data_IF_718839342395
#
_entry.id   IF_718839342395
#
_cell.length_a   1.000
_cell.length_b   1.000
_cell.length_c   1.000
_cell.angle_alpha   90.00
_cell.angle_beta   90.00
_cell.angle_gamma   90.00
#
_symmetry.space_group_name_H-M   'P 1'
#
loop_
_entity.id
_entity.type
_entity.pdbx_description
1 polymer ?
#
# COMPACT_ATOMS: atom_id res chain seq x y z
N UNK A 1 57.96 36.92 -0.01
CA UNK A 1 57.84 36.08 -1.20
C UNK A 1 57.46 34.67 -0.52
N UNK A 2 56.61 33.93 -1.42
CA UNK A 2 55.59 33.47 -0.79
C UNK A 2 55.88 32.11 -0.28
N UNK A 3 54.95 31.88 0.75
CA UNK A 3 54.93 29.81 1.63
C UNK A 3 54.42 28.77 1.09
N UNK A 4 55.41 27.82 1.51
CA UNK A 4 55.05 26.83 1.21
C UNK A 4 53.32 26.07 1.32
N UNK A 5 53.12 25.20 0.67
CA UNK A 5 51.79 23.70 0.68
C UNK A 5 51.10 23.85 0.80
N UNK A 6 50.25 23.03 0.43
CA UNK A 6 49.07 23.13 -0.21
C UNK A 6 47.68 22.16 0.91
N UNK A 7 46.80 22.89 0.47
CA UNK A 7 46.08 22.03 1.49
C UNK A 7 44.51 21.66 0.12
N UNK A 8 44.13 20.78 -0.46
CA UNK A 8 42.96 20.00 -1.47
C UNK A 8 41.47 19.94 -0.73
N UNK A 9 41.04 20.71 -0.60
CA UNK A 9 39.16 20.88 0.00
C UNK A 9 38.73 20.41 -1.25
N UNK A 10 38.76 19.22 -1.61
CA UNK A 10 37.57 18.25 -2.32
C UNK A 10 36.37 17.90 -1.25
N UNK A 11 35.45 18.75 -1.72
CA UNK A 11 34.36 18.42 -1.48
C UNK A 11 33.09 19.28 -0.84
N UNK A 12 31.58 19.21 -1.37
CA UNK A 12 31.23 18.02 -1.88
C UNK A 12 30.41 18.15 -3.32
N UNK A 13 29.72 17.42 -4.14
CA UNK A 13 29.56 17.33 -5.59
C UNK A 13 28.04 18.23 -5.06
N UNK A 14 27.35 18.72 -5.68
CA UNK A 14 26.14 20.08 -5.92
C UNK A 14 25.28 18.39 -5.60
N UNK A 15 24.01 18.88 -4.71
CA UNK A 15 23.11 17.87 -4.49
C UNK A 15 23.07 16.86 -5.57
N UNK A 16 23.02 15.67 -5.05
CA UNK A 16 22.42 14.54 -5.34
C UNK A 16 20.94 14.69 -5.18
N UNK A 17 19.98 14.78 -6.70
CA UNK A 17 18.53 15.36 -6.67
C UNK A 17 17.76 14.06 -5.81
N UNK A 18 17.07 14.32 -4.93
CA UNK A 18 16.25 13.37 -3.79
C UNK A 18 15.41 13.09 -5.12
N UNK A 19 15.26 11.38 -5.23
CA UNK A 19 14.29 10.86 -4.95
C UNK A 19 13.28 10.91 -6.04
N UNK A 20 13.98 10.68 -7.30
CA UNK A 20 13.34 9.41 -8.54
C UNK A 20 13.26 8.08 -7.42
N UNK A 21 12.27 8.01 -6.72
CA UNK A 21 11.11 6.84 -6.04
C UNK A 21 11.78 6.15 -7.64
N UNK A 22 12.57 5.50 -7.62
CA UNK A 22 12.98 4.64 -8.88
C UNK A 22 11.88 4.42 -9.73
N UNK A 23 11.79 4.33 -11.02
CA UNK A 23 10.52 4.53 -11.62
C UNK A 23 10.23 3.01 -11.57
N UNK A 24 11.28 2.04 -11.58
CA UNK A 24 10.76 1.04 -11.02
C UNK A 24 9.65 0.33 -9.60
N UNK A 25 10.61 1.37 -8.77
CA UNK A 25 9.63 0.98 -7.35
C UNK A 25 8.41 1.76 -7.38
N UNK A 26 8.07 2.78 -8.43
CA UNK A 26 6.60 3.66 -8.92
C UNK A 26 6.09 2.38 -9.18
N UNK A 27 6.30 1.54 -10.18
CA UNK A 27 5.83 0.83 -10.83
C UNK A 27 5.36 -0.37 -9.97
N UNK A 28 6.39 -0.84 -9.73
CA UNK A 28 6.47 -2.09 -8.09
C UNK A 28 4.78 -1.80 -7.43
N UNK A 29 4.65 -0.40 -6.75
CA UNK A 29 4.11 0.04 -6.18
C UNK A 29 2.50 0.17 -6.46
N UNK A 30 2.69 0.13 -7.61
CA UNK A 30 0.94 0.35 -8.56
C UNK A 30 0.58 -0.74 -8.48
N UNK A 31 1.69 -2.02 -8.81
CA UNK A 31 1.17 -3.17 -9.31
C UNK A 31 0.96 -3.83 -7.51
N UNK A 32 1.56 -3.76 -6.78
CA UNK A 32 1.08 -4.08 -5.29
C UNK A 32 -0.21 -3.25 -5.17
N UNK A 33 -0.61 -2.24 -5.29
CA UNK A 33 -2.27 -1.62 -4.93
C UNK A 33 -3.14 -2.64 -6.38
N UNK A 34 -2.61 -3.06 -7.56
CA UNK A 34 -3.63 -3.83 -8.30
C UNK A 34 -3.85 -4.68 -7.73
N UNK A 35 -3.01 -5.48 -7.26
CA UNK A 35 -3.10 -6.94 -6.62
C UNK A 35 -3.81 -7.09 -5.30
N UNK A 36 -3.83 -5.57 -4.51
CA UNK A 36 -4.63 -5.24 -3.15
C UNK A 36 -6.00 -5.32 -3.84
N UNK A 37 -6.62 -4.61 -4.56
CA UNK A 37 -7.08 -4.51 -5.38
C UNK A 37 -8.30 -5.73 -5.68
N UNK A 38 -7.76 -6.43 -6.07
CA UNK A 38 -8.41 -7.62 -6.60
C UNK A 38 -8.39 -8.69 -5.76
N UNK A 39 -7.54 -8.70 -4.85
CA UNK A 39 -7.85 -9.96 -3.40
C UNK A 39 -9.00 -9.18 -2.35
N UNK A 40 -9.30 -8.21 -2.40
CA UNK A 40 -10.28 -7.49 -1.70
C UNK A 40 -11.58 -7.96 -2.01
N UNK A 41 -11.64 -7.11 -3.60
CA UNK A 41 -12.64 -7.41 -4.57
C UNK A 41 -13.26 -9.13 -4.38
N UNK A 42 -12.22 -9.92 -4.44
CA UNK A 42 -12.38 -11.12 -4.94
C UNK A 42 -12.98 -11.92 -3.22
N UNK A 43 -12.07 -11.37 -2.43
CA UNK A 43 -13.01 -11.95 -1.03
C UNK A 43 -14.33 -11.46 -0.92
N UNK A 44 -15.03 -10.03 -1.41
CA UNK A 44 -16.20 -9.55 -1.27
C UNK A 44 -17.11 -10.71 -1.96
N UNK A 45 -16.82 -10.91 -3.54
CA UNK A 45 -17.43 -11.49 -4.45
C UNK A 45 -18.04 -13.20 -3.53
N UNK A 46 -16.92 -13.75 -2.87
CA UNK A 46 -16.47 -14.80 -2.85
C UNK A 46 -17.77 -15.51 -1.30
N UNK A 47 -17.66 -14.02 -0.48
CA UNK A 47 -18.92 -14.02 0.56
C UNK A 47 -19.74 -13.46 0.52
N UNK A 48 -20.09 -12.83 -0.78
CA UNK A 48 -21.57 -12.39 -1.29
C UNK A 48 -22.32 -13.60 -1.83
N UNK A 49 -21.41 -14.51 -2.71
CA UNK A 49 -22.01 -15.93 -3.06
C UNK A 49 -22.54 -16.92 -2.20
N UNK A 50 -21.00 -17.10 -1.10
CA UNK A 50 -21.98 -17.67 0.03
C UNK A 50 -23.14 -17.43 0.62
N UNK A 51 -23.08 -15.84 0.88
CA UNK A 51 -24.89 -15.66 1.64
C UNK A 51 -25.73 -16.40 0.87
N UNK A 52 -25.71 -16.51 -0.58
CA UNK A 52 -26.52 -16.73 -1.81
C UNK A 52 -26.42 -18.08 -1.94
N UNK A 53 -25.68 -18.92 -1.41
CA UNK A 53 -25.34 -20.72 -1.59
C UNK A 53 -26.59 -21.08 -1.02
N UNK A 54 -27.09 -22.12 -1.54
CA UNK A 54 -28.13 -23.11 -0.98
C UNK A 54 -27.58 -24.41 -0.05
N UNK A 55 -26.72 -24.52 -0.38
CA UNK A 55 -25.60 -25.53 0.09
C UNK A 55 -24.10 -25.03 1.41
N UNK A 56 -24.67 -25.49 2.15
CA UNK A 56 -23.84 -25.30 3.56
C UNK A 56 -22.23 -25.71 3.20
N UNK A 57 -22.00 -26.80 2.81
CA UNK A 57 -20.81 -27.16 2.71
C UNK A 57 -20.20 -26.16 1.74
N UNK A 58 -20.51 -26.01 0.33
CA UNK A 58 -20.08 -24.84 -0.47
C UNK A 58 -19.85 -23.38 -0.07
N UNK A 59 -20.85 -23.06 0.60
CA UNK A 59 -20.55 -22.03 1.57
C UNK A 59 -19.76 -21.68 2.57
N UNK A 60 -19.52 -22.91 3.20
CA UNK A 60 -18.26 -22.48 3.83
C UNK A 60 -17.12 -22.30 3.12
N UNK A 61 -16.59 -23.43 2.20
CA UNK A 61 -15.45 -23.27 1.32
C UNK A 61 -15.38 -21.81 0.83
N UNK A 62 -16.46 -21.47 0.40
CA UNK A 62 -15.90 -19.74 -0.17
C UNK A 62 -16.05 -18.79 1.22
N UNK A 63 -16.42 -18.96 2.13
CA UNK A 63 -16.17 -18.49 3.36
C UNK A 63 -14.44 -18.35 3.65
N UNK A 64 -14.33 -19.88 3.55
CA UNK A 64 -13.00 -20.10 3.55
C UNK A 64 -11.93 -19.11 2.73
N UNK A 65 -12.21 -19.35 1.28
CA UNK A 65 -11.34 -18.87 0.07
C UNK A 65 -11.20 -17.22 0.15
N UNK A 66 -12.57 -16.64 0.96
CA UNK A 66 -12.22 -15.13 0.97
C UNK A 66 -11.67 -14.61 2.12
N UNK A 67 -11.63 -15.79 3.35
CA UNK A 67 -10.97 -15.37 5.01
C UNK A 67 -9.35 -15.65 3.95
N UNK A 68 -9.13 -16.38 3.04
CA UNK A 68 -7.61 -16.38 2.41
C UNK A 68 -7.21 -15.24 1.84
N UNK A 69 -8.09 -14.53 1.13
CA UNK A 69 -7.38 -13.57 0.02
C UNK A 69 -7.93 -12.45 0.46
N UNK A 70 -8.42 -12.42 2.15
CA UNK A 70 -8.18 -10.93 2.94
C UNK A 70 -7.10 -11.21 3.97
N UNK A 71 -6.37 -12.46 4.14
CA UNK A 71 -5.46 -12.21 4.96
C UNK A 71 -4.42 -12.10 3.91
N UNK A 72 -3.84 -12.64 2.38
CA UNK A 72 -3.20 -11.64 1.49
C UNK A 72 -3.04 -10.38 1.09
N UNK A 73 -4.33 -9.83 1.41
CA UNK A 73 -4.63 -8.30 0.98
C UNK A 73 -3.96 -7.63 1.81
N UNK A 74 -3.86 -8.18 3.90
CA UNK A 74 -3.58 -8.09 4.70
C UNK A 74 -1.99 -7.63 4.63
N UNK A 75 -1.48 -8.91 3.88
CA UNK A 75 -0.05 -8.63 3.71
C UNK A 75 0.39 -7.85 2.90
N UNK A 76 -0.40 -7.63 1.83
CA UNK A 76 0.53 -6.47 0.67
C UNK A 76 0.21 -5.38 1.20
N UNK A 77 -0.79 -5.04 2.25
CA UNK A 77 -0.85 -3.90 3.07
C UNK A 77 0.19 -3.50 3.75
N UNK A 78 0.44 -4.12 4.59
CA UNK A 78 1.75 -4.39 5.69
C UNK A 78 3.17 -4.51 3.84
N UNK A 79 2.61 -4.55 3.37
CA UNK A 79 4.38 -4.27 2.18
C UNK A 79 3.82 -2.99 1.59
N UNK A 80 3.14 -2.27 1.53
CA UNK A 80 2.68 -1.40 0.99
C UNK A 80 2.98 0.00 1.95
N UNK A 81 2.36 -0.30 3.02
CA UNK A 81 2.82 0.52 4.66
C UNK A 81 4.23 0.63 4.38
N UNK A 82 4.56 -0.51 4.58
CA UNK A 82 6.70 -0.28 4.85
C UNK A 82 7.29 0.28 3.74
N UNK A 83 6.76 0.33 2.40
CA UNK A 83 7.26 1.08 1.33
C UNK A 83 6.85 2.73 1.67
N UNK A 84 6.50 2.98 2.69
CA UNK A 84 5.85 5.00 3.10
C UNK A 84 4.48 4.63 1.91
N UNK A 85 3.90 3.92 1.26
CA UNK A 85 2.66 4.54 1.09
C UNK A 85 1.59 4.47 1.72
N UNK A 86 1.71 5.76 2.81
CA UNK A 86 0.99 5.88 3.75
C UNK A 86 -0.76 5.70 3.31
N UNK A 87 -1.34 5.47 3.77
CA UNK A 87 -3.00 5.12 3.38
C UNK A 87 -3.58 6.51 3.74
N UNK A 88 -3.66 6.89 2.53
CA UNK A 88 -5.31 8.01 2.59
C UNK A 88 -6.21 7.62 2.58
N UNK A 89 -6.30 6.37 3.27
CA UNK A 89 -8.04 6.04 3.91
C UNK A 89 -7.42 6.70 5.49
N UNK A 90 -7.87 8.03 5.34
CA UNK A 90 -7.94 8.92 6.62
C UNK A 90 -9.61 9.14 6.94
N UNK A 91 -10.33 7.78 7.49
CA UNK A 91 -11.35 7.62 7.78
C UNK A 91 -12.30 8.94 7.82
N UNK A 92 -13.46 8.96 7.61
CA UNK A 92 -14.07 10.55 7.08
C UNK A 92 -14.34 11.32 8.38
N UNK A 93 -13.79 12.28 8.13
CA UNK A 93 -13.47 13.00 9.90
C UNK A 93 -14.83 12.95 10.09
N UNK A 94 -15.40 13.41 11.56
CA UNK A 94 -16.87 13.41 12.19
C UNK A 94 -17.33 14.76 11.98
N UNK A 95 -16.89 15.55 11.42
CA UNK A 95 -16.84 17.13 11.67
C UNK A 95 -18.52 16.94 10.19
N UNK A 96 -19.32 16.22 9.90
CA UNK A 96 -20.84 16.32 9.31
C UNK A 96 -21.62 15.93 10.26
N UNK A 97 -21.56 15.64 11.85
CA UNK A 97 -22.28 15.11 12.24
C UNK A 97 -22.65 16.44 13.27
N UNK A 98 -22.11 17.61 13.23
CA UNK A 98 -22.75 18.62 13.92
C UNK A 98 -23.12 19.81 13.41
N UNK A 99 -23.73 19.57 12.41
CA UNK A 99 -24.87 20.24 11.15
C UNK A 99 -26.11 20.20 11.05
N UNK A 100 -26.85 19.22 12.41
CA UNK A 100 -28.16 19.44 12.32
C UNK A 100 -28.79 19.48 13.81
N UNK A 101 -29.20 20.60 14.23
CA UNK A 101 -29.90 21.20 15.14
C UNK A 101 -31.15 21.61 13.95
#
# INVERSE_FOLDING_TARGET
MTVRDAVPHSSPPAGTPPARVAAGSRREVVELLRRLAVYVETAAVLDERAGRCGSPHLAAVLRERAAARRRTAELVRADLAAQGVATVLRRPSPRAARASS
#
